data_IF_322747238554
#
_entry.id   IF_322747238554
#
_cell.length_a   1.000
_cell.length_b   1.000
_cell.length_c   1.000
_cell.angle_alpha   90.00
_cell.angle_beta   90.00
_cell.angle_gamma   90.00
#
_symmetry.space_group_name_H-M   'P 1'
#
loop_
_entity.id
_entity.type
_entity.pdbx_description
1 polymer ?
#
# COMPACT_ATOMS: atom_id res chain seq x y z
N UNK A 1 25.02 4.67 7.34
CA UNK A 1 24.07 4.49 7.23
C UNK A 1 23.12 4.54 6.00
N UNK A 2 22.26 3.86 5.88
CA UNK A 2 21.77 3.60 4.28
C UNK A 2 20.28 4.59 4.13
N UNK A 3 20.53 5.49 3.47
CA UNK A 3 20.32 6.68 2.96
C UNK A 3 18.27 6.18 2.40
N UNK A 4 17.37 6.57 3.07
CA UNK A 4 15.79 6.27 2.50
C UNK A 4 15.51 6.83 1.11
N UNK A 5 14.79 5.47 0.37
CA UNK A 5 14.74 5.85 -0.97
C UNK A 5 13.18 6.52 -1.05
N UNK A 6 12.87 7.33 -1.44
CA UNK A 6 11.27 8.29 -1.15
C UNK A 6 10.32 7.25 -2.34
N UNK A 7 11.01 6.65 -3.61
CA UNK A 7 10.28 6.55 -4.61
C UNK A 7 10.32 5.01 -4.54
N UNK A 8 11.40 4.29 -4.22
CA UNK A 8 10.98 2.99 -4.19
C UNK A 8 11.31 1.97 -2.93
N UNK A 9 11.46 2.37 -2.04
CA UNK A 9 11.13 2.12 -0.36
C UNK A 9 10.82 3.56 0.70
N UNK A 10 9.45 4.00 0.56
CA UNK A 10 9.17 4.67 1.42
C UNK A 10 8.93 4.18 2.80
N UNK A 11 8.92 4.99 3.78
CA UNK A 11 9.27 5.15 5.34
C UNK A 11 8.10 3.93 5.48
N UNK A 12 7.25 4.28 5.09
CA UNK A 12 5.64 3.39 5.64
C UNK A 12 5.89 2.04 5.11
N UNK A 13 6.73 0.88 4.05
CA UNK A 13 7.37 -0.33 3.45
C UNK A 13 8.36 -0.42 3.68
N UNK A 14 9.36 0.29 4.46
CA UNK A 14 10.50 -0.50 5.36
C UNK A 14 10.74 -1.58 5.80
N UNK A 15 9.47 -1.33 6.63
CA UNK A 15 9.45 -3.01 7.27
C UNK A 15 9.61 -4.09 6.61
N UNK A 16 8.46 -4.14 5.24
CA UNK A 16 8.57 -5.13 4.45
C UNK A 16 9.76 -5.25 3.99
N UNK A 17 10.54 -4.14 3.39
CA UNK A 17 12.20 -4.19 3.03
C UNK A 17 13.41 -5.01 4.03
N UNK A 18 12.87 -4.84 5.00
CA UNK A 18 13.52 -5.39 6.61
C UNK A 18 13.29 -6.65 6.68
N UNK A 19 12.44 -7.18 6.50
CA UNK A 19 11.86 -8.75 7.05
C UNK A 19 11.63 -9.35 6.06
N UNK A 20 11.20 -9.10 4.75
CA UNK A 20 11.11 -9.71 3.63
C UNK A 20 11.73 -9.37 2.72
N UNK A 21 12.90 -8.43 2.45
CA UNK A 21 13.90 -8.07 1.84
C UNK A 21 12.66 -7.81 -0.24
N UNK A 22 11.51 -7.53 0.17
CA UNK A 22 10.89 -7.11 -0.73
C UNK A 22 10.76 -5.84 -0.69
N UNK A 23 10.67 -4.94 -2.22
CA UNK A 23 10.19 -3.49 -2.23
C UNK A 23 8.66 -3.82 -2.56
N UNK A 24 7.50 -3.17 -2.28
CA UNK A 24 6.05 -2.95 -2.84
C UNK A 24 5.84 -3.07 -3.89
N UNK A 25 7.14 -1.97 -4.84
CA UNK A 25 6.74 -2.02 -6.22
C UNK A 25 7.18 -2.97 -6.76
N UNK A 26 8.24 -4.47 -6.19
CA UNK A 26 7.99 -5.20 -6.88
C UNK A 26 7.02 -6.43 -6.78
N UNK A 27 5.82 -6.14 -5.98
CA UNK A 27 4.47 -6.28 -6.29
C UNK A 27 3.48 -5.89 -7.16
N UNK A 28 3.39 -4.91 -6.50
CA UNK A 28 2.36 -4.09 -7.08
C UNK A 28 2.28 -3.57 -8.50
N UNK A 29 3.54 -3.50 -9.29
CA UNK A 29 3.83 -3.44 -10.52
C UNK A 29 3.42 -4.58 -11.99
N UNK A 30 3.01 -5.67 -11.06
CA UNK A 30 2.16 -6.99 -11.30
C UNK A 30 0.92 -6.68 -11.24
N UNK A 31 0.18 -5.78 -10.82
CA UNK A 31 -1.10 -5.63 -10.62
C UNK A 31 -1.74 -4.37 -11.63
N UNK A 32 -3.15 -4.94 -12.03
CA UNK A 32 -3.60 -3.43 -11.99
C UNK A 32 -3.71 -2.08 -11.09
N UNK A 33 -4.57 -1.39 -11.61
CA UNK A 33 -4.29 -0.02 -11.22
C UNK A 33 -4.98 -0.05 -9.26
N UNK A 34 -6.14 -0.85 -9.80
CA UNK A 34 -7.20 -0.76 -8.41
C UNK A 34 -6.30 -1.50 -7.37
N UNK A 35 -6.02 -3.16 -7.75
CA UNK A 35 -5.41 -4.05 -6.84
C UNK A 35 -4.21 -3.54 -6.19
N UNK A 36 -3.37 -3.23 -7.14
CA UNK A 36 -2.08 -2.57 -6.73
C UNK A 36 -1.79 -1.48 -5.63
N UNK A 37 -2.74 -0.72 -5.65
CA UNK A 37 -3.53 0.49 -5.04
C UNK A 37 -3.84 -0.14 -3.29
N UNK A 38 -4.91 -0.93 -3.32
CA UNK A 38 -5.33 -1.52 -2.44
C UNK A 38 -4.31 -2.15 -1.41
N UNK A 39 -3.68 -2.73 -2.17
CA UNK A 39 -2.30 -3.71 -1.63
C UNK A 39 -1.56 -2.89 -0.93
N UNK A 40 -1.25 -1.60 -1.89
CA UNK A 40 -0.17 -0.53 -1.31
C UNK A 40 -0.74 0.02 0.25
N UNK A 41 -2.09 0.41 0.06
CA UNK A 41 -2.78 0.99 1.45
C UNK A 41 -2.69 -0.06 2.53
N UNK A 42 -3.10 -1.67 1.99
CA UNK A 42 -2.93 -2.77 3.21
C UNK A 42 -1.56 -2.72 3.81
N UNK A 43 -0.45 -2.82 3.14
CA UNK A 43 1.10 -3.03 3.61
C UNK A 43 1.13 -1.65 4.38
N UNK A 44 1.07 -0.71 4.06
CA UNK A 44 1.33 0.44 5.34
C UNK A 44 0.48 0.94 6.27
N UNK A 45 -0.85 0.48 5.94
CA UNK A 45 -1.26 0.46 7.12
C UNK A 45 -1.11 -0.11 8.64
N UNK A 46 -0.62 0.71 9.69
CA UNK A 46 -0.38 0.46 11.13
C UNK A 46 1.16 0.50 10.55
N UNK A 47 1.98 0.72 10.33
CA UNK A 47 3.16 0.80 10.26
C UNK A 47 3.55 2.20 10.49
N UNK A 48 4.74 2.27 10.99
CA UNK A 48 5.54 3.04 11.34
C UNK A 48 6.35 4.01 10.21
N UNK A 49 5.70 5.44 10.11
CA UNK A 49 6.17 6.22 9.52
C UNK A 49 7.62 6.62 10.04
N UNK A 50 8.19 7.94 9.20
CA UNK A 50 9.85 7.95 9.29
C UNK A 50 9.86 8.90 10.76
N UNK A 51 8.52 9.20 11.33
CA UNK A 51 9.00 9.92 12.80
C UNK A 51 8.76 8.84 13.87
N UNK A 52 8.54 7.69 13.53
CA UNK A 52 9.08 6.71 14.19
C UNK A 52 7.72 6.01 14.91
N UNK A 53 6.17 6.71 14.27
CA UNK A 53 5.14 6.72 15.44
C UNK A 53 3.99 5.91 14.92
N UNK A 54 3.17 5.04 15.10
CA UNK A 54 2.05 4.69 14.70
C UNK A 54 0.79 5.47 15.08
N UNK A 55 -0.33 5.48 13.81
CA UNK A 55 -1.11 6.93 14.35
C UNK A 55 -2.20 6.23 13.56
N UNK A 56 -3.48 5.93 14.92
CA UNK A 56 -4.31 4.95 14.54
C UNK A 56 -5.26 5.81 13.55
N UNK A 57 -5.90 7.06 13.82
CA UNK A 57 -6.40 7.82 12.61
C UNK A 57 -5.75 8.00 11.37
N UNK A 58 -4.21 7.64 11.05
CA UNK A 58 -4.06 7.42 9.89
C UNK A 58 -3.74 5.48 9.38
N UNK A 59 -3.82 4.99 10.60
CA UNK A 59 -4.16 3.40 9.76
C UNK A 59 -5.78 3.29 9.18
N UNK A 60 -6.43 3.44 10.37
CA UNK A 60 -8.21 3.84 9.58
C UNK A 60 -8.19 4.64 8.36
N UNK A 61 -7.38 5.62 8.03
CA UNK A 61 -7.57 5.95 6.71
C UNK A 61 -6.81 5.69 5.63
N UNK A 62 -5.83 4.95 5.80
CA UNK A 62 -4.90 3.83 4.86
C UNK A 62 -6.13 2.73 4.95
N UNK A 63 -6.56 2.13 5.40
CA UNK A 63 -8.27 0.61 5.53
C UNK A 63 -8.88 1.53 4.41
N UNK A 64 -9.39 2.45 4.81
CA UNK A 64 -10.60 3.02 4.09
C UNK A 64 -10.40 3.57 2.66
N UNK A 65 -8.86 4.02 1.94
CA UNK A 65 -8.35 3.94 0.76
C UNK A 65 -8.08 2.64 0.16
N UNK A 66 -7.61 1.71 0.49
CA UNK A 66 -8.26 0.50 0.57
C UNK A 66 -8.87 -0.37 0.13
N UNK A 67 -9.98 0.49 0.64
CA UNK A 67 -11.14 -0.74 0.54
C UNK A 67 -12.15 0.40 -1.00
N UNK A 68 -11.65 1.86 -0.76
CA UNK A 68 -12.24 2.55 -2.01
C UNK A 68 -11.84 2.01 -3.34
N UNK A 69 -10.35 1.68 -3.18
CA UNK A 69 -9.98 1.19 -4.26
C UNK A 69 -10.48 -0.80 -5.02
N UNK A 70 -10.41 -1.32 -3.86
CA UNK A 70 -11.18 -2.54 -3.72
C UNK A 70 -12.59 -2.45 -4.32
N UNK A 71 -13.37 -1.76 -3.70
CA UNK A 71 -15.18 -1.04 -4.44
C UNK A 71 -14.10 -0.57 -6.13
N UNK A 72 -13.91 0.16 -6.34
CA UNK A 72 -14.07 0.44 -7.52
C UNK A 72 -13.73 -0.69 -8.74
N UNK A 73 -12.81 -1.66 -8.42
CA UNK A 73 -12.25 -2.74 -8.73
C UNK A 73 -14.07 -3.83 -9.03
N UNK A 74 -14.62 -3.96 -7.87
CA UNK A 74 -16.16 -4.45 -7.94
C UNK A 74 -16.63 -3.97 -8.92
N UNK A 75 -17.02 -2.72 -8.78
CA UNK A 75 -17.77 -1.72 -9.91
C UNK A 75 -17.40 -2.42 -11.37
N UNK A 76 -16.33 -1.82 -11.44
CA UNK A 76 -15.77 -1.96 -13.14
C UNK A 76 -16.19 -3.52 -13.42
N UNK A 77 -16.23 -4.57 -12.74
CA UNK A 77 -16.35 -5.78 -13.00
C UNK A 77 -17.91 -5.70 -13.32
N UNK A 78 -18.36 -5.76 -12.22
CA UNK A 78 -20.02 -5.78 -12.43
C UNK A 78 -20.44 -4.85 -13.46
N UNK A 79 -19.86 -3.74 -13.98
CA UNK A 79 -20.57 -3.02 -15.18
C UNK A 79 -19.70 -3.37 -16.50
N UNK A 80 -19.48 -4.53 -16.65
CA UNK A 80 -18.34 -5.35 -17.87
C UNK A 80 -19.61 -5.89 -18.30
N UNK A 81 -19.84 -5.98 -19.43
CA UNK A 81 -20.47 -6.52 -20.65
C UNK A 81 -19.84 -7.77 -21.04
N UNK A 82 -20.28 -9.06 -20.91
CA UNK A 82 -19.62 -10.11 -21.66
C UNK A 82 -20.68 -10.78 -23.16
#
# INVERSE_FOLDING_TARGET
MQKEDKVNSPSHYLWLKYKAGIEVIDITRHMDFDLGNAIKYILRAGHKTEEGYDNKAKTIEDLKKAVWYINDKIKTLENETN
#
